data_IF_726455449805
#
_entry.id   IF_726455449805
#
_cell.length_a   1.000
_cell.length_b   1.000
_cell.length_c   1.000
_cell.angle_alpha   90.00
_cell.angle_beta   90.00
_cell.angle_gamma   90.00
#
_symmetry.space_group_name_H-M   'P 1'
#
loop_
_entity.id
_entity.type
_entity.pdbx_description
1 polymer ?
#
# COMPACT_ATOMS: atom_id res chain seq x y z
N UNK A 1 53.43 -15.74 -46.34
CA UNK A 1 52.24 -16.32 -45.35
C UNK A 1 51.87 -14.95 -44.36
N UNK A 2 50.63 -14.87 -44.76
CA UNK A 2 50.49 -13.91 -43.68
C UNK A 2 49.10 -14.35 -42.91
N UNK A 3 49.14 -14.26 -41.56
CA UNK A 3 48.22 -14.82 -40.54
C UNK A 3 47.42 -13.24 -40.09
N UNK A 4 46.26 -13.46 -40.75
CA UNK A 4 45.50 -12.21 -39.99
C UNK A 4 45.10 -12.79 -38.83
N UNK A 5 45.02 -12.17 -37.34
CA UNK A 5 45.07 -12.33 -36.18
C UNK A 5 43.65 -11.67 -35.92
N UNK A 6 42.68 -12.12 -36.22
CA UNK A 6 41.32 -11.55 -35.66
C UNK A 6 41.29 -11.37 -34.17
N UNK A 7 41.49 -10.67 -33.48
CA UNK A 7 40.79 -10.44 -31.69
C UNK A 7 39.36 -10.27 -32.04
N UNK A 8 38.98 -10.92 -31.34
CA UNK A 8 37.49 -11.10 -31.22
C UNK A 8 37.07 -9.99 -29.76
N UNK A 9 37.16 -9.12 -29.77
CA UNK A 9 36.39 -9.01 -28.34
C UNK A 9 34.98 -9.34 -27.55
N UNK A 10 35.03 -10.15 -26.94
CA UNK A 10 33.57 -10.81 -26.64
C UNK A 10 33.01 -9.68 -25.09
N UNK A 11 32.25 -9.05 -25.34
CA UNK A 11 31.51 -7.97 -24.35
C UNK A 11 31.22 -8.57 -23.89
N UNK A 12 31.36 -9.09 -22.40
CA UNK A 12 30.20 -10.06 -21.22
C UNK A 12 29.34 -9.24 -20.87
N UNK A 13 28.25 -8.92 -21.16
CA UNK A 13 27.10 -8.09 -20.70
C UNK A 13 26.51 -9.16 -19.84
N UNK A 14 26.50 -8.78 -18.30
CA UNK A 14 25.38 -9.82 -17.65
C UNK A 14 23.98 -9.13 -17.84
N UNK A 15 23.19 -9.86 -18.26
CA UNK A 15 21.85 -9.69 -18.92
C UNK A 15 21.39 -10.09 -17.37
N UNK A 16 20.86 -8.97 -15.98
CA UNK A 16 19.99 -9.26 -15.68
C UNK A 16 18.58 -9.75 -16.05
N UNK A 17 18.27 -11.24 -15.89
CA UNK A 17 17.34 -12.05 -16.38
C UNK A 17 15.53 -11.47 -15.99
N UNK A 18 15.71 -10.30 -14.71
CA UNK A 18 14.33 -10.12 -14.43
C UNK A 18 14.67 -9.22 -12.82
N UNK A 19 13.80 -8.59 -13.23
CA UNK A 19 13.90 -7.54 -11.87
C UNK A 19 11.55 -7.79 -11.39
N UNK A 20 11.79 -7.34 -10.05
CA UNK A 20 10.52 -7.47 -9.13
C UNK A 20 9.97 -6.04 -8.18
N UNK A 21 9.26 -5.59 -8.30
CA UNK A 21 8.89 -4.72 -7.21
C UNK A 21 7.48 -4.59 -6.69
N UNK A 22 7.56 -4.00 -5.28
CA UNK A 22 6.18 -3.76 -4.60
C UNK A 22 6.60 -2.17 -3.95
N UNK A 23 5.43 -1.41 -4.09
CA UNK A 23 5.95 -0.38 -3.63
C UNK A 23 4.35 0.23 -2.95
N UNK A 24 4.68 0.59 -1.80
CA UNK A 24 3.19 1.41 -0.70
C UNK A 24 3.47 2.55 -0.15
N UNK A 25 2.42 3.16 -0.59
CA UNK A 25 2.92 4.70 -0.02
C UNK A 25 1.11 4.83 0.12
N UNK A 26 1.23 5.41 2.47
CA UNK A 26 -0.55 5.52 2.35
C UNK A 26 -0.25 4.97 4.11
N UNK A 27 -1.22 5.01 5.03
CA UNK A 27 -2.71 4.80 4.04
C UNK A 27 -3.56 6.03 3.72
N UNK A 28 -3.16 7.00 4.64
CA UNK A 28 -3.69 8.15 4.33
C UNK A 28 -2.74 9.52 3.96
N UNK A 29 -3.21 10.55 3.92
CA UNK A 29 -2.62 11.87 3.57
C UNK A 29 -3.75 13.37 3.65
N UNK A 30 -2.75 13.95 4.55
CA UNK A 30 -3.58 15.22 4.90
C UNK A 30 -3.17 15.45 6.36
N UNK A 31 -3.70 16.33 7.11
CA UNK A 31 -3.80 16.78 8.51
C UNK A 31 -4.30 16.06 9.35
N UNK A 32 -4.12 15.15 10.23
CA UNK A 32 -4.68 14.43 11.25
C UNK A 32 -6.11 15.63 11.95
N UNK A 33 -7.12 14.78 11.86
CA UNK A 33 -8.38 15.64 12.44
C UNK A 33 -9.21 14.99 13.80
N UNK A 34 -8.52 15.57 14.92
CA UNK A 34 -9.07 15.12 16.09
C UNK A 34 -10.84 15.03 16.33
N UNK A 35 -11.67 14.23 16.79
CA UNK A 35 -12.51 14.23 17.46
C UNK A 35 -12.21 13.34 18.45
N UNK A 36 -14.05 14.14 19.08
CA UNK A 36 -14.11 13.71 20.39
C UNK A 36 -15.55 12.72 20.22
N UNK A 37 -14.97 11.59 20.49
CA UNK A 37 -16.00 10.67 20.46
C UNK A 37 -17.38 10.58 21.66
N UNK A 38 -18.28 11.35 21.20
CA UNK A 38 -19.68 11.04 22.29
C UNK A 38 -20.46 9.78 21.68
N UNK A 39 -20.51 9.06 22.95
CA UNK A 39 -21.25 7.60 22.99
C UNK A 39 -22.67 7.78 22.56
N UNK A 40 -22.79 7.36 21.25
CA UNK A 40 -24.17 7.52 20.68
C UNK A 40 -25.20 6.34 21.46
N UNK A 41 -25.80 6.69 21.93
CA UNK A 41 -26.93 5.26 22.73
C UNK A 41 -27.41 4.23 21.72
N UNK A 42 -26.72 3.07 22.07
CA UNK A 42 -27.16 2.00 21.83
C UNK A 42 -28.30 1.28 22.79
N UNK A 43 -29.31 1.85 22.04
CA UNK A 43 -30.65 1.11 22.37
C UNK A 43 -31.11 -0.53 22.68
N UNK A 44 -30.16 -0.98 23.33
CA UNK A 44 -30.69 -2.50 23.96
C UNK A 44 -30.92 -3.06 25.75
N UNK A 45 -31.77 -2.35 26.39
CA UNK A 45 -32.15 -2.53 27.34
C UNK A 45 -31.99 -3.90 28.37
N UNK A 46 -31.03 -3.86 28.73
CA UNK A 46 -30.50 -5.03 29.92
C UNK A 46 -30.92 -4.47 30.95
N UNK A 47 -31.82 -4.43 31.37
CA UNK A 47 -32.01 -3.88 32.89
C UNK A 47 -31.32 -4.01 34.40
N UNK A 48 -30.44 -4.95 33.96
CA UNK A 48 -29.42 -5.63 35.13
C UNK A 48 -28.19 -5.21 34.60
N UNK A 49 -27.68 -4.88 33.98
CA UNK A 49 -26.19 -4.29 34.14
C UNK A 49 -25.90 -3.15 35.28
N UNK A 50 -25.39 -3.93 36.26
CA UNK A 50 -24.93 -2.66 37.08
C UNK A 50 -24.03 -1.53 36.72
N UNK A 51 -23.96 -0.72 35.91
CA UNK A 51 -23.48 0.71 35.88
C UNK A 51 -22.83 0.75 36.92
N UNK A 52 -21.76 0.23 38.01
CA UNK A 52 -21.38 1.07 38.60
C UNK A 52 -19.70 0.80 38.62
N UNK A 53 -19.23 1.05 37.17
CA UNK A 53 -18.20 1.74 36.87
C UNK A 53 -17.81 3.15 36.25
N UNK A 54 -17.34 3.66 37.28
CA UNK A 54 -17.30 5.11 37.27
C UNK A 54 -17.29 5.80 35.89
N UNK A 55 -17.97 6.34 34.99
CA UNK A 55 -17.81 6.81 33.70
C UNK A 55 -16.72 8.87 34.24
N UNK A 56 -15.50 8.49 33.42
CA UNK A 56 -14.58 9.60 33.85
C UNK A 56 -14.65 10.32 32.15
N UNK A 57 -15.38 11.17 32.23
CA UNK A 57 -15.91 12.02 30.85
C UNK A 57 -14.49 12.83 30.38
N UNK A 58 -13.41 11.99 30.66
CA UNK A 58 -11.73 12.50 30.26
C UNK A 58 -11.55 11.59 29.64
N UNK A 59 -11.06 12.10 27.89
CA UNK A 59 -10.07 11.79 27.06
C UNK A 59 -10.37 10.71 25.96
N UNK A 60 -11.74 10.76 25.65
CA UNK A 60 -12.13 9.52 24.10
C UNK A 60 -11.93 10.71 22.82
N UNK A 61 -10.72 10.87 22.83
CA UNK A 61 -10.21 11.70 21.30
C UNK A 61 -10.09 10.40 20.57
N UNK A 62 -10.98 10.71 19.12
CA UNK A 62 -10.46 10.12 17.87
C UNK A 62 -9.36 10.72 17.25
N UNK A 63 -9.00 10.15 16.16
CA UNK A 63 -8.54 10.41 15.19
C UNK A 63 -8.89 10.18 13.76
N UNK A 64 -9.55 11.31 12.64
CA UNK A 64 -9.72 10.65 11.61
C UNK A 64 -9.03 11.49 10.31
N UNK A 65 -8.60 10.98 9.43
CA UNK A 65 -7.93 11.15 8.34
C UNK A 65 -8.55 10.53 7.28
N UNK A 66 -8.32 11.10 5.94
CA UNK A 66 -8.44 10.61 4.72
C UNK A 66 -7.54 9.79 3.50
N UNK A 67 -8.52 8.26 3.71
CA UNK A 67 -7.59 7.43 2.75
C UNK A 67 -7.56 7.52 1.31
N UNK A 68 -6.11 7.39 1.62
CA UNK A 68 -5.02 7.84 0.45
C UNK A 68 -4.16 7.25 0.46
N UNK A 69 -3.92 6.22 -0.78
CA UNK A 69 -2.85 4.93 -0.83
C UNK A 69 -2.32 4.83 -2.30
N UNK A 70 -1.41 4.73 -2.67
CA UNK A 70 -0.83 4.61 -3.99
C UNK A 70 0.00 2.86 -3.61
N UNK A 71 -0.53 2.12 -4.25
CA UNK A 71 0.15 0.81 -4.42
C UNK A 71 0.20 0.08 -5.98
N UNK A 72 1.69 -0.23 -6.05
CA UNK A 72 2.04 -0.55 -7.12
C UNK A 72 2.86 -2.01 -7.31
N UNK A 73 2.92 -2.85 -8.16
CA UNK A 73 3.66 -4.19 -8.30
C UNK A 73 4.11 -4.31 -9.59
N UNK A 74 5.12 -4.99 -9.73
CA UNK A 74 5.65 -6.04 -11.01
C UNK A 74 7.16 -6.44 -11.48
N UNK A 75 6.76 -7.46 -11.86
CA UNK A 75 7.83 -8.31 -12.52
C UNK A 75 7.90 -8.80 -13.76
N UNK A 76 9.09 -8.68 -14.23
CA UNK A 76 9.63 -8.21 -15.88
C UNK A 76 10.28 -9.90 -15.37
N UNK A 77 10.08 -11.23 -16.01
CA UNK A 77 11.56 -12.04 -16.45
C UNK A 77 11.65 -12.59 -17.76
N UNK A 78 12.28 -11.91 -18.69
CA UNK A 78 12.67 -12.04 -19.81
C UNK A 78 12.83 -13.41 -20.36
N UNK A 79 13.37 -14.24 -19.61
CA UNK A 79 13.40 -16.04 -19.58
C UNK A 79 12.39 -16.56 -19.93
N UNK A 80 11.29 -16.34 -18.87
CA UNK A 80 10.00 -17.10 -18.93
C UNK A 80 9.08 -15.83 -19.95
N UNK A 81 9.24 -15.17 -19.95
CA UNK A 81 8.71 -14.32 -20.52
C UNK A 81 7.25 -13.77 -19.64
N UNK A 82 7.39 -13.30 -18.90
CA UNK A 82 6.24 -13.33 -17.94
C UNK A 82 6.48 -11.50 -17.85
N UNK A 83 5.41 -11.09 -17.98
CA UNK A 83 5.46 -9.56 -17.49
C UNK A 83 4.05 -9.21 -16.91
N UNK A 84 4.33 -8.71 -15.82
CA UNK A 84 2.98 -8.54 -14.91
C UNK A 84 3.30 -7.03 -14.23
N UNK A 85 1.77 -6.43 -14.37
CA UNK A 85 2.24 -4.94 -13.34
C UNK A 85 0.71 -4.60 -13.16
N UNK A 86 0.78 -4.40 -11.72
CA UNK A 86 -0.47 -3.79 -11.41
C UNK A 86 -0.30 -2.47 -10.75
N UNK A 87 -1.32 -1.19 -11.17
CA UNK A 87 -0.82 -0.13 -9.98
C UNK A 87 -2.33 0.27 -9.45
N UNK A 88 -2.56 0.49 -8.53
CA UNK A 88 -3.58 1.15 -7.91
C UNK A 88 -3.80 2.45 -6.73
N UNK A 89 -4.15 3.38 -7.06
CA UNK A 89 -5.11 4.35 -6.42
C UNK A 89 -5.80 4.59 -5.50
N UNK A 90 -6.01 4.74 -4.64
CA UNK A 90 -7.30 5.51 -3.71
C UNK A 90 -7.55 6.67 -3.33
N UNK A 91 -8.28 7.46 -3.17
CA UNK A 91 -8.90 8.91 -3.18
C UNK A 91 -10.09 9.11 -2.22
N UNK A 92 -10.11 8.89 -0.78
CA UNK A 92 -10.91 8.89 0.06
C UNK A 92 -12.05 7.52 -0.35
N UNK A 93 -12.81 8.00 -0.84
CA UNK A 93 -14.41 6.59 -1.61
C UNK A 93 -13.90 6.07 -2.60
N UNK A 94 -12.55 6.80 -3.82
CA UNK A 94 -12.24 6.33 -5.09
C UNK A 94 -11.51 5.36 -5.03
N UNK A 95 -11.49 4.02 -5.69
CA UNK A 95 -10.32 3.52 -5.99
C UNK A 95 -10.30 3.22 -7.39
N UNK A 96 -8.87 3.41 -7.94
CA UNK A 96 -8.96 2.89 -9.55
C UNK A 96 -7.21 2.25 -9.79
N UNK A 97 -7.39 1.71 -10.07
CA UNK A 97 -6.39 0.82 -11.15
C UNK A 97 -6.22 0.16 -12.04
N UNK A 98 -4.58 -0.60 -12.68
CA UNK A 98 -4.72 -0.90 -14.11
C UNK A 98 -4.07 -2.49 -13.61
N UNK A 99 -4.48 -3.18 -13.87
CA UNK A 99 -3.38 -4.57 -14.53
C UNK A 99 -3.18 -4.47 -15.67
N UNK A 100 -1.57 -5.12 -16.03
CA UNK A 100 -0.89 -5.02 -17.32
C UNK A 100 -0.06 -6.38 -16.85
#
# INVERSE_FOLDING_TARGET
>A
MVILKVLIEIKYSIAVDGYSFAKFIGPVTGAEQKIYATKTHENNLNPNVNLNHAYSPQNNVDFFAKPDYHFAYGIEDSKTGVLQNHKETRNGDKVKGEYR
#
